data_IF_712796037854
#
_entry.id   IF_712796037854
#
_cell.length_a   1.000
_cell.length_b   1.000
_cell.length_c   1.000
_cell.angle_alpha   90.00
_cell.angle_beta   90.00
_cell.angle_gamma   90.00
#
_symmetry.space_group_name_H-M   'P 1'
#
loop_
_entity.id
_entity.type
_entity.pdbx_description
1 polymer ?
#
# COMPACT_ATOMS: atom_id res chain seq x y z
N UNK A 1 -9.68 72.34 -7.78
CA UNK A 1 -9.49 71.17 -8.61
C UNK A 1 -9.69 69.76 -8.73
N UNK A 2 -10.20 68.94 -7.73
CA UNK A 2 -10.94 67.90 -8.42
C UNK A 2 -9.93 67.18 -9.53
N UNK A 3 -9.45 65.88 -9.14
CA UNK A 3 -9.55 64.62 -9.93
C UNK A 3 -9.14 63.62 -8.94
N UNK A 4 -10.57 62.19 -8.43
CA UNK A 4 -10.06 60.98 -7.88
C UNK A 4 -9.20 60.30 -9.30
N UNK A 5 -8.66 59.31 -9.14
CA UNK A 5 -8.91 57.70 -9.59
C UNK A 5 -7.13 57.23 -9.41
N UNK A 6 -7.46 56.00 -9.86
CA UNK A 6 -7.96 54.52 -9.18
C UNK A 6 -7.04 53.84 -8.60
N UNK A 7 -6.59 53.13 -7.46
CA UNK A 7 -6.14 52.09 -6.85
C UNK A 7 -5.88 50.73 -8.28
N UNK A 8 -4.91 50.55 -8.37
CA UNK A 8 -4.41 49.46 -9.17
C UNK A 8 -4.45 48.62 -8.48
N UNK A 9 -5.21 47.17 -7.38
CA UNK A 9 -5.51 46.57 -7.29
C UNK A 9 -4.85 45.42 -8.19
N UNK A 10 -3.56 44.92 -8.22
CA UNK A 10 -3.20 43.29 -8.99
C UNK A 10 -3.29 41.93 -8.29
N UNK A 11 -4.80 41.51 -8.11
CA UNK A 11 -4.65 40.61 -7.35
C UNK A 11 -3.67 39.43 -8.36
N UNK A 12 -2.90 39.03 -8.30
CA UNK A 12 -2.09 37.85 -8.55
C UNK A 12 -3.14 36.66 -7.82
N UNK A 13 -4.08 36.20 -8.98
CA UNK A 13 -4.69 35.20 -8.51
C UNK A 13 -4.63 33.82 -9.71
N UNK A 14 -3.34 33.47 -9.68
CA UNK A 14 -3.28 32.35 -10.83
C UNK A 14 -2.98 31.30 -10.15
N UNK A 15 -3.82 30.09 -10.29
CA UNK A 15 -4.16 28.69 -10.75
C UNK A 15 -3.01 28.13 -9.42
N UNK A 16 -3.46 27.78 -8.58
CA UNK A 16 -3.67 26.69 -7.89
C UNK A 16 -4.53 25.52 -9.01
N UNK A 17 -3.95 25.01 -9.71
CA UNK A 17 -4.29 23.68 -10.29
C UNK A 17 -4.75 22.24 -9.14
N UNK A 18 -5.65 22.76 -8.30
CA UNK A 18 -5.92 21.30 -7.48
C UNK A 18 -6.28 20.45 -8.76
N UNK A 19 -5.29 19.19 -8.62
CA UNK A 19 -6.00 18.24 -9.38
C UNK A 19 -6.78 17.46 -8.41
N UNK A 20 -7.78 17.85 -8.94
CA UNK A 20 -9.02 16.66 -8.27
C UNK A 20 -9.16 15.53 -9.09
N UNK A 21 -8.27 15.11 -7.93
CA UNK A 21 -8.54 13.35 -8.32
C UNK A 21 -10.27 12.91 -8.24
N UNK A 22 -10.35 12.49 -9.06
CA UNK A 22 -11.94 12.00 -9.02
C UNK A 22 -12.04 10.88 -7.71
N UNK A 23 -12.46 11.19 -6.74
CA UNK A 23 -12.54 10.08 -5.71
C UNK A 23 -13.73 9.10 -6.01
N UNK A 24 -13.30 8.15 -6.25
CA UNK A 24 -14.23 6.96 -6.55
C UNK A 24 -14.71 6.60 -5.22
N UNK A 25 -16.19 6.51 -5.74
CA UNK A 25 -17.29 6.36 -4.76
C UNK A 25 -16.74 4.78 -3.81
N UNK A 26 -15.44 4.41 -3.35
CA UNK A 26 -15.13 3.30 -2.49
C UNK A 26 -14.18 4.35 -1.58
N UNK A 27 -14.65 4.21 -0.05
CA UNK A 27 -14.05 4.70 0.95
C UNK A 27 -12.75 4.28 1.25
N UNK A 28 -11.74 5.41 0.84
CA UNK A 28 -10.08 4.93 0.80
C UNK A 28 -9.89 5.24 2.17
N UNK A 29 -8.89 4.29 2.68
CA UNK A 29 -8.90 4.55 3.62
C UNK A 29 -6.77 5.08 3.76
N UNK A 30 -6.89 6.16 5.09
CA UNK A 30 -5.64 6.65 5.07
C UNK A 30 -4.98 6.94 6.06
N UNK A 31 -3.48 6.93 6.47
CA UNK A 31 -2.80 6.67 7.61
C UNK A 31 -1.24 7.16 7.23
N UNK A 32 -0.94 6.94 8.23
CA UNK A 32 0.79 7.18 8.45
C UNK A 32 1.37 5.88 8.20
N UNK A 33 2.64 5.72 7.49
CA UNK A 33 3.30 4.11 7.34
C UNK A 33 4.56 4.40 8.91
N UNK A 34 4.74 5.57 9.11
CA UNK A 34 5.80 5.83 10.14
C UNK A 34 7.23 5.01 9.73
N UNK A 35 7.54 5.43 8.54
CA UNK A 35 8.17 4.86 8.11
C UNK A 35 8.55 6.44 6.80
N UNK A 36 10.36 5.84 6.01
CA UNK A 36 10.14 6.69 4.96
C UNK A 36 9.48 6.80 4.01
N UNK A 37 8.72 5.96 3.72
CA UNK A 37 6.71 5.92 2.87
C UNK A 37 6.36 6.75 3.02
N UNK A 38 6.24 7.51 4.09
CA UNK A 38 5.37 8.60 4.38
C UNK A 38 3.94 8.60 4.97
N UNK A 39 2.62 9.08 4.17
CA UNK A 39 1.49 8.77 4.22
C UNK A 39 0.92 7.76 3.36
N UNK A 40 0.08 6.83 3.12
CA UNK A 40 -0.44 6.11 2.32
C UNK A 40 -2.04 6.70 2.27
N UNK A 41 -2.48 6.35 1.27
CA UNK A 41 -4.08 5.53 0.86
C UNK A 41 -3.78 4.31 0.22
N UNK A 42 -5.19 3.94 0.87
CA UNK A 42 -5.63 2.62 0.28
C UNK A 42 -6.99 2.14 -0.53
N UNK A 43 -7.03 2.10 -1.96
CA UNK A 43 -8.32 1.94 -1.97
C UNK A 43 -8.42 0.99 -3.48
N UNK A 44 -9.68 0.07 -3.73
CA UNK A 44 -10.04 -0.58 -4.32
C UNK A 44 -9.60 -0.84 -5.42
N UNK A 45 -8.38 -1.59 -6.35
CA UNK A 45 -7.70 -1.17 -7.39
C UNK A 45 -8.79 -1.48 -9.13
N UNK A 46 -8.26 -0.38 -10.04
CA UNK A 46 -9.35 -0.73 -11.12
C UNK A 46 -9.10 -2.58 -11.65
N UNK A 47 -8.23 -2.79 -12.11
CA UNK A 47 -7.91 -3.85 -12.71
C UNK A 47 -7.23 -4.64 -11.37
N UNK A 48 -8.42 -5.96 -11.25
CA UNK A 48 -8.49 -6.80 -10.20
C UNK A 48 -7.45 -7.73 -10.45
N UNK A 49 -6.28 -8.39 -9.22
CA UNK A 49 -5.45 -9.39 -9.57
C UNK A 49 -5.62 -10.64 -10.23
N UNK A 50 -5.31 -11.89 -11.24
CA UNK A 50 -5.94 -13.11 -10.92
C UNK A 50 -4.96 -14.34 -10.47
N UNK A 51 -5.59 -14.50 -9.86
CA UNK A 51 -4.58 -16.04 -9.28
C UNK A 51 -5.14 -17.28 -9.55
N UNK A 52 -4.65 -17.87 -10.50
CA UNK A 52 -5.62 -19.35 -10.56
C UNK A 52 -6.78 -19.34 -12.11
N UNK A 53 -6.57 -18.51 -12.70
CA UNK A 53 -7.77 -17.78 -13.33
C UNK A 53 -8.68 -17.52 -12.74
N UNK A 54 -8.75 -16.82 -11.65
CA UNK A 54 -9.95 -16.21 -11.03
C UNK A 54 -9.21 -14.43 -10.50
N UNK A 55 -10.54 -13.78 -10.66
CA UNK A 55 -10.34 -12.74 -9.76
C UNK A 55 -10.36 -12.41 -8.59
N UNK A 56 -9.24 -11.70 -7.81
CA UNK A 56 -9.30 -11.72 -6.58
C UNK A 56 -9.92 -10.14 -6.27
N UNK A 57 -10.38 -9.89 -5.60
CA UNK A 57 -10.56 -8.17 -4.88
C UNK A 57 -9.26 -7.66 -4.37
N UNK A 58 -8.62 -6.44 -4.96
CA UNK A 58 -7.63 -6.64 -5.24
C UNK A 58 -7.75 -4.56 -4.28
N UNK A 59 -6.66 -4.42 -3.80
CA UNK A 59 -6.70 -3.04 -3.48
C UNK A 59 -5.13 -2.70 -3.78
N UNK A 60 -4.93 -0.97 -4.07
CA UNK A 60 -3.35 -0.53 -4.37
C UNK A 60 -3.32 0.25 -3.08
N UNK A 61 -2.34 0.16 -2.37
CA UNK A 61 -1.57 1.31 -1.37
C UNK A 61 -0.86 2.45 -2.18
N UNK A 62 -1.30 3.23 -2.33
CA UNK A 62 -0.47 4.70 -2.65
C UNK A 62 0.49 4.83 -1.81
N UNK A 63 1.58 5.41 -1.32
CA UNK A 63 2.35 5.77 -0.37
C UNK A 63 2.87 7.34 -1.15
N UNK A 64 3.19 8.17 0.04
CA UNK A 64 3.72 9.25 -0.05
C UNK A 64 4.53 9.99 -1.50
N UNK A 65 5.91 8.61 -0.77
CA UNK A 65 7.42 8.59 -0.97
C UNK A 65 7.73 7.56 -1.84
N UNK A 66 6.59 6.75 -2.30
CA UNK A 66 7.02 5.12 -3.22
C UNK A 66 6.81 5.53 -4.71
N UNK A 67 8.08 5.25 -5.18
CA UNK A 67 7.60 5.22 -6.85
C UNK A 67 6.55 4.39 -7.58
N UNK A 68 6.11 3.44 -6.88
CA UNK A 68 5.03 2.51 -7.50
C UNK A 68 3.98 2.62 -6.40
N UNK A 69 2.35 2.02 -6.80
CA UNK A 69 1.64 1.76 -5.76
C UNK A 69 1.80 0.15 -5.80
N UNK A 70 1.61 -0.45 -4.25
CA UNK A 70 1.78 -1.73 -3.68
C UNK A 70 0.45 -2.59 -4.22
N UNK A 71 0.08 -3.24 -4.29
CA UNK A 71 -0.77 -4.04 -5.27
C UNK A 71 -0.81 -5.22 -4.23
N UNK A 72 -2.40 -5.16 -3.34
CA UNK A 72 -2.50 -6.29 -2.43
C UNK A 72 -3.94 -7.07 -2.77
N UNK A 73 -3.39 -8.30 -3.21
CA UNK A 73 -4.44 -9.44 -3.12
C UNK A 73 -5.43 -10.21 -2.11
N UNK A 74 -6.77 -10.36 -2.45
CA UNK A 74 -6.98 -10.80 -0.86
C UNK A 74 -7.77 -12.03 -1.43
N UNK A 75 -7.65 -13.47 -0.56
CA UNK A 75 -7.95 -14.55 -0.37
C UNK A 75 -8.73 -15.04 0.54
N UNK A 76 -9.43 -15.06 0.52
CA UNK A 76 -10.45 -15.53 1.90
C UNK A 76 -10.92 -17.09 1.86
N UNK A 77 -10.70 -17.76 2.77
CA UNK A 77 -10.77 -18.84 3.79
C UNK A 77 -11.43 -19.21 4.83
N UNK A 78 -12.03 -19.85 4.97
CA UNK A 78 -13.03 -20.40 6.27
C UNK A 78 -12.80 -19.65 7.43
N UNK A 79 -11.84 -19.43 7.80
CA UNK A 79 -11.02 -19.18 9.22
C UNK A 79 -9.97 -18.09 9.42
N UNK A 80 -9.88 -17.77 8.13
CA UNK A 80 -8.18 -17.28 7.59
C UNK A 80 -8.03 -16.25 6.03
N UNK A 81 -8.27 -15.13 6.15
CA UNK A 81 -7.78 -14.32 5.14
C UNK A 81 -6.30 -14.37 4.69
N UNK A 82 -5.42 -14.44 3.42
CA UNK A 82 -4.60 -13.88 2.82
C UNK A 82 -4.07 -13.20 2.40
N UNK A 83 -3.60 -12.25 2.28
CA UNK A 83 -3.24 -10.84 1.53
C UNK A 83 -1.94 -11.45 0.75
N UNK A 84 -1.90 -11.46 -0.80
CA UNK A 84 -1.25 -11.26 -1.69
C UNK A 84 -0.48 -9.51 -1.48
N UNK A 85 0.64 -9.50 -1.28
CA UNK A 85 1.31 -8.17 -1.84
C UNK A 85 2.34 -8.09 -2.36
N UNK A 86 2.42 -7.02 -3.47
CA UNK A 86 3.18 -7.33 -4.86
C UNK A 86 3.43 -5.68 -5.28
N UNK A 87 4.35 -5.91 -5.70
CA UNK A 87 5.29 -4.66 -6.41
C UNK A 87 5.46 -5.29 -7.61
N UNK A 88 6.04 -4.54 -8.71
CA UNK A 88 6.93 -4.98 -9.91
C UNK A 88 8.28 -5.57 -9.25
N UNK A 89 8.53 -5.62 -8.43
CA UNK A 89 10.61 -5.84 -8.03
C UNK A 89 10.33 -6.53 -6.75
N UNK A 90 9.05 -6.85 -6.40
CA UNK A 90 9.32 -7.53 -4.30
C UNK A 90 7.58 -8.39 -4.33
N UNK A 91 8.00 -9.48 -3.80
CA UNK A 91 6.28 -10.07 -3.24
C UNK A 91 6.19 -11.06 -1.80
N UNK A 92 5.46 -11.00 -1.55
CA UNK A 92 5.44 -11.51 -0.08
C UNK A 92 3.87 -11.78 0.28
N UNK A 93 3.50 -12.51 1.76
CA UNK A 93 2.11 -12.70 2.16
C UNK A 93 1.68 -12.48 3.27
N UNK A 94 0.11 -11.89 3.56
CA UNK A 94 0.35 -11.84 4.93
C UNK A 94 -0.74 -12.82 5.58
N UNK A 95 -1.03 -13.67 6.26
CA UNK A 95 -1.67 -14.38 6.95
C UNK A 95 -1.96 -15.03 7.83
N UNK A 96 -3.38 -15.10 8.64
CA UNK A 96 -3.39 -15.67 9.87
C UNK A 96 -3.31 -16.99 9.87
N UNK A 97 -2.38 -17.42 10.66
CA UNK A 97 -1.88 -18.55 11.02
C UNK A 97 -1.92 -19.04 12.31
N UNK A 98 -2.68 -19.87 12.88
CA UNK A 98 -2.80 -20.13 14.64
C UNK A 98 -3.22 -18.80 15.11
N UNK A 99 -4.27 -18.30 14.77
CA UNK A 99 -4.82 -16.86 15.55
C UNK A 99 -3.77 -15.69 16.18
N UNK A 100 -2.79 -15.85 15.12
CA UNK A 100 -1.62 -14.63 14.83
C UNK A 100 -1.98 -14.34 13.41
N UNK A 101 -1.42 -13.07 13.02
CA UNK A 101 -1.30 -11.88 11.96
C UNK A 101 -0.07 -11.77 11.31
N UNK A 102 0.49 -12.20 10.21
CA UNK A 102 1.77 -11.55 10.41
C UNK A 102 2.30 -12.17 8.86
N UNK A 103 3.81 -11.55 8.70
CA UNK A 103 4.00 -11.78 7.44
C UNK A 103 4.85 -13.18 6.54
N UNK A 104 4.84 -13.66 5.80
CA UNK A 104 5.49 -14.85 5.21
C UNK A 104 5.60 -14.69 4.10
N UNK A 105 6.83 -15.67 3.39
CA UNK A 105 7.76 -15.50 1.97
C UNK A 105 6.02 -15.83 1.26
N UNK A 106 5.83 -15.57 -0.14
CA UNK A 106 4.70 -15.97 -1.07
C UNK A 106 4.75 -17.44 -1.13
N UNK A 107 3.82 -17.79 -0.86
CA UNK A 107 3.42 -19.44 -0.97
C UNK A 107 3.86 -19.80 -3.14
N UNK A 108 3.91 -20.65 -3.58
CA UNK A 108 4.77 -21.24 -4.73
C UNK A 108 3.57 -20.92 -5.69
N UNK A 109 2.37 -21.41 -5.15
CA UNK A 109 0.89 -21.10 -6.27
C UNK A 109 0.28 -19.94 -6.28
N UNK A 110 1.45 -18.73 -5.61
CA UNK A 110 0.69 -17.41 -5.57
C UNK A 110 1.72 -16.41 -6.63
N UNK A 111 3.15 -17.06 -6.74
CA UNK A 111 4.18 -16.55 -6.91
C UNK A 111 5.10 -16.14 -8.12
N UNK A 112 4.79 -14.81 -8.88
CA UNK A 112 5.08 -14.12 -9.83
C UNK A 112 6.54 -13.77 -9.82
N UNK A 113 7.52 -13.67 -9.07
CA UNK A 113 8.78 -13.30 -9.20
C UNK A 113 9.83 -13.95 -8.80
N UNK A 114 10.51 -14.30 -9.14
CA UNK A 114 11.58 -15.38 -8.61
C UNK A 114 11.75 -14.88 -7.32
N UNK A 115 11.49 -16.10 -6.41
CA UNK A 115 11.86 -16.19 -4.88
C UNK A 115 13.33 -15.55 -4.36
N UNK A 116 14.54 -16.15 -5.02
CA UNK A 116 15.73 -15.45 -4.86
C UNK A 116 16.00 -13.86 -5.03
N UNK A 117 15.56 -13.18 -5.62
CA UNK A 117 15.22 -12.08 -6.24
C UNK A 117 14.79 -11.25 -4.89
N UNK A 118 13.31 -12.08 -4.24
CA UNK A 118 13.01 -11.31 -3.28
C UNK A 118 13.58 -11.58 -2.08
N UNK A 119 14.04 -12.15 -1.84
CA UNK A 119 14.97 -12.82 -0.67
C UNK A 119 16.13 -12.18 -0.72
N UNK A 120 17.14 -11.28 -1.50
CA UNK A 120 18.08 -10.44 -2.12
C UNK A 120 17.48 -8.78 -1.35
N UNK A 121 16.01 -8.57 -1.57
CA UNK A 121 15.45 -7.27 -1.20
C UNK A 121 15.13 -7.48 0.29
N UNK A 122 14.62 -8.34 0.65
CA UNK A 122 14.15 -8.58 2.22
C UNK A 122 14.85 -8.09 3.31
N UNK A 123 14.65 -7.33 4.22
CA UNK A 123 15.15 -6.86 4.75
C UNK A 123 15.06 -8.09 6.63
N UNK A 124 15.51 -9.07 6.34
CA UNK A 124 15.53 -10.42 7.59
C UNK A 124 14.80 -10.33 8.69
N UNK A 125 15.29 -8.87 9.44
CA UNK A 125 15.23 -8.24 10.92
C UNK A 125 13.42 -8.08 11.14
N UNK A 126 13.38 -7.54 9.74
CA UNK A 126 12.01 -6.84 9.92
C UNK A 126 10.71 -7.91 9.56
N UNK A 127 11.40 -8.82 8.77
CA UNK A 127 10.57 -10.25 8.01
C UNK A 127 9.89 -10.82 9.52
N UNK A 128 11.50 -10.97 10.24
CA UNK A 128 10.97 -12.16 11.25
C UNK A 128 10.73 -11.55 12.55
N UNK A 129 10.54 -10.03 12.36
CA UNK A 129 9.73 -9.28 14.00
C UNK A 129 8.55 -9.19 13.68
N UNK A 130 8.22 -9.01 12.19
CA UNK A 130 6.22 -9.34 11.58
C UNK A 130 5.75 -10.35 11.57
N UNK A 131 6.89 -11.65 11.94
CA UNK A 131 5.97 -12.82 11.62
C UNK A 131 4.82 -13.03 12.83
N UNK A 132 4.68 -12.11 13.21
CA UNK A 132 3.72 -12.10 14.41
C UNK A 132 3.51 -10.21 14.35
N UNK A 133 2.35 -10.25 13.83
CA UNK A 133 2.03 -8.50 14.09
C UNK A 133 0.88 -8.34 14.59
N UNK A 134 -0.19 -9.23 14.68
CA UNK A 134 -1.63 -8.80 15.80
C UNK A 134 -1.72 -10.49 16.20
N UNK A 135 -1.94 -10.67 17.16
CA UNK A 135 -3.12 -11.80 18.05
C UNK A 135 -4.09 -11.61 18.32
N UNK A 136 -4.80 -10.40 17.58
CA UNK A 136 -6.08 -9.54 17.84
C UNK A 136 -7.16 -9.77 16.79
N UNK A 137 -8.30 -10.33 17.20
CA UNK A 137 -9.07 -10.56 15.50
C UNK A 137 -8.80 -8.88 14.89
N UNK A 138 -8.92 -8.64 13.91
CA UNK A 138 -9.18 -7.76 13.76
C UNK A 138 -10.07 -7.57 11.87
N UNK A 139 -10.93 -6.62 11.43
CA UNK A 139 -11.13 -6.49 10.07
C UNK A 139 -10.32 -6.40 9.11
N UNK A 140 -10.75 -6.91 8.22
CA UNK A 140 -10.34 -6.50 7.07
C UNK A 140 -9.53 -4.71 6.64
N UNK A 141 -10.35 -3.84 6.76
CA UNK A 141 -9.81 -3.09 6.85
C UNK A 141 -8.39 -2.45 7.89
N UNK A 142 -8.81 -3.06 8.75
CA UNK A 142 -7.71 -3.10 10.14
C UNK A 142 -6.19 -3.85 9.63
N UNK A 143 -6.26 -4.50 9.17
CA UNK A 143 -5.14 -5.43 8.79
C UNK A 143 -4.30 -4.98 7.28
N UNK A 144 -5.63 -4.55 6.62
CA UNK A 144 -5.01 -3.29 5.61
C UNK A 144 -4.55 -2.40 5.84
N UNK A 145 -4.68 -1.55 6.80
CA UNK A 145 -3.88 -0.52 7.63
C UNK A 145 -2.61 -0.93 8.07
N UNK A 146 -2.67 -2.35 8.89
CA UNK A 146 -1.56 -2.77 9.59
C UNK A 146 -0.36 -3.12 8.08
N UNK A 147 -0.89 -3.61 6.82
CA UNK A 147 0.17 -4.27 6.17
C UNK A 147 0.57 -3.46 5.27
N UNK A 148 -0.47 -1.60 5.05
CA UNK A 148 0.36 -0.25 4.82
C UNK A 148 1.59 -0.01 5.73
N UNK A 149 1.34 -0.04 7.22
CA UNK A 149 2.62 0.38 7.94
C UNK A 149 3.37 -0.63 7.80
N UNK A 150 3.33 -1.75 8.40
CA UNK A 150 4.57 -2.74 8.19
C UNK A 150 5.33 -3.08 7.06
N UNK A 151 4.49 -3.37 5.61
CA UNK A 151 5.42 -3.28 4.64
C UNK A 151 6.85 -2.63 3.48
N UNK A 152 6.43 -0.84 4.31
CA UNK A 152 8.01 -0.80 3.85
C UNK A 152 8.99 -1.12 4.49
N UNK A 153 8.95 -1.51 5.54
CA UNK A 153 9.94 -1.83 6.24
C UNK A 153 10.82 -3.34 5.81
N UNK A 154 9.66 -4.11 5.29
CA UNK A 154 10.12 -5.40 4.76
C UNK A 154 11.30 -5.42 3.83
N UNK A 155 11.23 -4.38 2.94
CA UNK A 155 12.01 -4.29 2.05
C UNK A 155 13.37 -3.33 2.46
N UNK A 156 14.29 -3.95 2.50
CA UNK A 156 16.00 -3.59 2.98
C UNK A 156 15.80 -2.36 2.26
N UNK A 157 16.33 -0.85 2.72
CA UNK A 157 16.11 0.30 2.64
C UNK A 157 17.06 0.86 1.04
N UNK A 158 18.14 -0.06 0.30
CA UNK A 158 18.96 0.60 -0.31
C UNK A 158 18.11 -0.42 -1.82
N UNK A 159 16.94 -0.83 -1.33
CA UNK A 159 15.81 -0.76 -2.61
C UNK A 159 14.32 -0.17 -2.83
N UNK A 160 14.56 0.63 -1.81
CA UNK A 160 12.91 1.42 -1.63
C UNK A 160 12.68 2.15 -3.01
N UNK A 161 13.93 2.85 -3.61
CA UNK A 161 13.89 3.54 -4.89
C UNK A 161 13.30 2.46 -6.25
N UNK A 162 13.53 1.47 -5.79
CA UNK A 162 12.73 0.30 -6.85
C UNK A 162 11.45 0.08 -6.64
N UNK A 163 10.70 0.48 -5.51
CA UNK A 163 9.46 -0.01 -5.24
C UNK A 163 8.46 1.25 -5.53
#
# INVERSE_FOLDING_TARGET
MKAKMYFLSICVLLLCAAVSTQAKDGQALTGNSFTGFGKYVIMEAEVPMMIDNQTVKTYEVEYENAASPVRIGVIKEMNCITFLVRTNEFEVQYSCEKGVFGVKKMNHEYRELPEKECNLKLDKTSFYSQRIISRQNKTDEELLGLIACYFPSLVDEQYHSQL
#
